data_IF_895978998757
#
_entry.id   IF_895978998757
#
_cell.length_a   1.000
_cell.length_b   1.000
_cell.length_c   1.000
_cell.angle_alpha   90.00
_cell.angle_beta   90.00
_cell.angle_gamma   90.00
#
_symmetry.space_group_name_H-M   'P 1'
#
loop_
_entity.id
_entity.type
_entity.pdbx_description
1 polymer ?
#
# COMPACT_ATOMS: atom_id res chain seq x y z
N UNK A 1 2.53 -4.46 -16.84
CA UNK A 1 2.11 -3.21 -15.68
C UNK A 1 3.43 -3.05 -15.11
N UNK A 2 3.52 -2.26 -14.67
CA UNK A 2 4.93 -1.79 -13.93
C UNK A 2 4.71 -1.44 -12.46
N UNK A 3 5.21 -1.50 -11.49
CA UNK A 3 5.15 -0.92 -10.42
C UNK A 3 5.38 -0.29 -9.37
N UNK A 4 5.74 0.50 -8.08
CA UNK A 4 6.30 1.26 -7.56
C UNK A 4 6.67 0.12 -6.48
N UNK A 5 8.39 -0.27 -5.92
CA UNK A 5 8.04 -1.20 -4.66
C UNK A 5 8.73 -0.31 -3.61
N UNK A 6 8.15 0.19 -2.85
CA UNK A 6 8.75 1.59 -1.87
C UNK A 6 8.48 1.11 -0.18
N UNK A 7 9.56 1.80 0.59
CA UNK A 7 9.33 1.84 1.97
C UNK A 7 8.30 2.75 2.39
N UNK A 8 7.47 2.27 3.51
CA UNK A 8 6.27 3.74 3.84
C UNK A 8 7.19 4.74 3.95
N UNK A 9 7.95 5.12 4.57
CA UNK A 9 9.11 6.10 5.15
C UNK A 9 11.06 5.89 4.52
N UNK A 10 11.38 7.28 4.66
CA UNK A 10 12.57 7.00 3.93
C UNK A 10 13.49 8.00 4.99
N UNK A 11 14.31 7.19 5.80
CA UNK A 11 14.44 8.59 6.84
C UNK A 11 13.92 9.46 7.31
N UNK A 12 13.58 10.54 8.09
CA UNK A 12 12.42 11.50 7.85
C UNK A 12 11.54 11.54 7.03
N UNK A 13 11.73 11.24 5.91
CA UNK A 13 10.56 11.44 4.70
C UNK A 13 9.57 10.29 4.68
N UNK A 14 8.10 10.71 4.54
CA UNK A 14 6.99 10.09 3.98
C UNK A 14 7.04 9.67 2.84
N UNK A 15 7.30 8.65 2.26
CA UNK A 15 6.81 8.51 0.74
C UNK A 15 5.78 8.50 0.33
N UNK A 16 5.16 7.03 0.39
CA UNK A 16 3.64 7.06 0.30
C UNK A 16 2.68 7.99 1.20
N UNK A 17 2.91 9.11 -0.19
CA UNK A 17 1.73 10.08 0.85
C UNK A 17 0.46 10.26 -1.01
N UNK A 18 -0.65 10.76 0.02
CA UNK A 18 -1.90 10.94 -1.07
C UNK A 18 -1.42 11.06 -2.57
N UNK A 19 -0.53 12.35 -2.69
CA UNK A 19 0.05 13.22 -3.81
C UNK A 19 1.31 12.06 -4.54
N UNK A 20 1.93 11.25 -3.89
CA UNK A 20 2.55 9.97 -4.52
C UNK A 20 1.73 9.03 -5.50
N UNK A 21 0.94 8.39 -4.88
CA UNK A 21 -0.26 7.73 -5.28
C UNK A 21 -0.81 8.40 -6.41
N UNK A 22 -1.62 9.30 -6.40
CA UNK A 22 -2.09 10.58 -7.23
C UNK A 22 -1.19 9.96 -8.68
N UNK A 23 0.29 10.63 -8.49
CA UNK A 23 1.19 10.64 -9.35
C UNK A 23 1.45 9.78 -10.21
N UNK A 24 1.56 8.47 -9.23
CA UNK A 24 1.60 7.39 -9.68
C UNK A 24 0.30 6.77 -10.67
N UNK A 25 -0.49 6.39 -9.83
CA UNK A 25 -1.79 6.40 -10.59
C UNK A 25 -2.28 6.84 -12.05
N UNK A 26 -2.06 8.27 -11.55
CA UNK A 26 -1.63 9.16 -13.02
C UNK A 26 -0.71 8.86 -14.26
N UNK A 27 0.12 7.92 -14.00
CA UNK A 27 1.25 7.54 -14.95
C UNK A 27 0.86 5.83 -15.34
N UNK A 28 -0.26 5.19 -14.67
CA UNK A 28 -0.33 3.77 -14.77
C UNK A 28 0.41 3.17 -14.14
N UNK A 29 1.41 3.61 -13.38
CA UNK A 29 1.99 2.88 -12.46
C UNK A 29 1.55 2.21 -10.60
N UNK A 30 1.21 1.42 -10.30
CA UNK A 30 0.95 0.89 -9.64
C UNK A 30 1.52 0.72 -8.19
N UNK A 31 0.95 0.79 -6.64
CA UNK A 31 1.91 1.11 -5.57
C UNK A 31 2.54 0.31 -4.58
N UNK A 32 3.08 -0.61 -4.67
CA UNK A 32 3.04 -1.44 -3.37
C UNK A 32 4.21 -1.17 -2.33
N UNK A 33 3.92 -1.10 -0.92
CA UNK A 33 4.42 -0.65 0.21
C UNK A 33 5.07 -2.26 0.87
N UNK A 34 6.18 -1.73 1.30
CA UNK A 34 7.17 -2.88 2.01
C UNK A 34 7.57 -2.56 3.33
N UNK A 35 7.83 -2.77 4.57
CA UNK A 35 7.68 -4.28 5.14
C UNK A 35 5.98 -3.78 6.13
N UNK A 36 4.87 -4.26 5.93
CA UNK A 36 4.01 -3.34 6.43
C UNK A 36 3.10 -4.52 8.07
N UNK A 37 3.45 -4.45 9.19
CA UNK A 37 3.30 -5.84 10.06
C UNK A 37 2.40 -5.51 11.00
N UNK A 38 1.50 -4.29 11.38
CA UNK A 38 0.75 -3.69 12.01
C UNK A 38 -0.52 -3.44 11.17
N UNK A 39 -1.62 -3.49 11.90
CA UNK A 39 -3.53 -3.28 10.98
C UNK A 39 -3.40 -1.68 11.20
N UNK A 40 -3.02 -0.76 12.23
CA UNK A 40 -3.38 0.28 11.91
C UNK A 40 -2.60 0.99 10.43
N UNK A 41 -1.34 0.92 9.84
CA UNK A 41 -0.97 0.94 9.16
C UNK A 41 -1.24 0.30 7.82
N UNK A 42 -1.39 -0.74 8.07
CA UNK A 42 -2.45 -1.46 6.61
C UNK A 42 -3.61 -0.86 6.58
N UNK A 43 -4.31 -0.61 7.09
CA UNK A 43 -5.78 0.07 7.06
C UNK A 43 -5.36 1.10 6.37
N UNK A 44 -4.59 2.37 6.88
CA UNK A 44 -4.12 3.57 6.78
C UNK A 44 -3.87 3.87 5.39
N UNK A 45 -2.78 2.79 5.34
CA UNK A 45 -2.11 2.22 3.93
C UNK A 45 -3.36 2.02 2.53
N UNK A 46 -4.42 1.02 2.75
CA UNK A 46 -4.89 0.91 1.85
C UNK A 46 -6.24 1.82 1.61
N UNK A 47 -6.41 2.65 2.66
CA UNK A 47 -7.36 3.38 2.52
C UNK A 47 -6.68 4.90 2.02
N UNK A 48 -5.79 5.18 1.50
CA UNK A 48 -4.73 5.74 0.90
C UNK A 48 -4.51 5.34 -0.63
N UNK A 49 -4.66 4.05 -0.79
CA UNK A 49 -4.96 3.93 -2.11
C UNK A 49 -3.98 3.04 -2.65
N UNK A 50 -2.83 2.53 -1.70
CA UNK A 50 -1.68 1.75 -2.32
C UNK A 50 -2.52 0.47 -3.07
N UNK A 51 -2.09 -0.07 -4.01
CA UNK A 51 -2.37 -1.00 -4.54
C UNK A 51 -1.42 -2.69 -4.23
N UNK A 52 -0.61 -2.53 -3.27
CA UNK A 52 -0.04 -3.50 -2.56
C UNK A 52 0.77 -3.45 -1.07
N UNK A 53 0.27 -4.46 -0.50
CA UNK A 53 1.14 -4.21 0.85
C UNK A 53 1.67 -5.49 0.85
N UNK A 54 2.91 -5.67 0.89
CA UNK A 54 3.98 -6.91 1.06
C UNK A 54 4.19 -7.26 3.17
N UNK A 55 4.04 -7.68 3.59
CA UNK A 55 3.77 -8.23 5.29
C UNK A 55 4.51 -9.61 5.00
N UNK A 56 5.06 -9.80 6.87
CA UNK A 56 5.59 -10.79 6.98
C UNK A 56 4.22 -11.73 8.17
N UNK A 57 3.20 -10.95 8.01
CA UNK A 57 1.77 -11.40 8.66
C UNK A 57 0.44 -11.60 7.24
N UNK A 58 1.00 -12.26 6.73
CA UNK A 58 0.00 -12.46 5.56
C UNK A 58 -1.76 -13.03 6.21
N UNK A 59 -1.70 -13.28 6.70
CA UNK A 59 -3.10 -13.62 7.50
C UNK A 59 -3.66 -12.79 8.32
N UNK A 60 -2.30 -11.53 8.93
CA UNK A 60 -3.15 -10.81 9.20
C UNK A 60 -3.75 -9.81 8.70
N UNK A 61 -2.79 -9.23 7.26
CA UNK A 61 -3.15 -8.94 6.31
C UNK A 61 -4.56 -8.84 5.67
N UNK A 62 -4.58 -9.86 5.53
CA UNK A 62 -6.15 -11.31 5.20
C UNK A 62 -7.28 -10.69 6.25
N UNK A 63 -6.76 -10.53 7.57
CA UNK A 63 -8.15 -10.10 8.21
C UNK A 63 -8.60 -8.36 7.91
N UNK A 64 -7.68 -7.82 7.95
CA UNK A 64 -7.55 -6.22 7.33
C UNK A 64 -8.29 -6.26 5.82
N UNK A 65 -8.33 -6.95 4.97
CA UNK A 65 -8.95 -7.02 3.82
C UNK A 65 -10.22 -7.10 3.68
N UNK A 66 -10.55 -8.53 4.80
CA UNK A 66 -12.02 -8.72 5.08
C UNK A 66 -12.32 -9.57 3.88
N UNK A 67 -13.53 -10.54 3.83
CA UNK A 67 -13.93 -11.28 3.01
C UNK A 67 -13.81 -10.64 1.35
N UNK A 68 -13.72 -9.80 1.25
CA UNK A 68 -13.79 -9.15 -0.31
C UNK A 68 -12.32 -9.43 -0.66
N UNK A 69 -11.83 -9.58 -1.69
CA UNK A 69 -10.78 -9.43 -2.56
C UNK A 69 -10.37 -7.73 -2.79
N UNK A 70 -9.60 -7.01 -2.23
CA UNK A 70 -9.12 -5.74 -2.57
C UNK A 70 -8.66 -6.16 -4.09
N UNK A 71 -9.28 -5.09 -4.79
CA UNK A 71 -9.01 -5.02 -6.15
C UNK A 71 -7.84 -4.79 -6.20
N UNK A 72 -7.62 -3.76 -5.63
CA UNK A 72 -5.86 -2.64 -5.95
C UNK A 72 -5.90 -1.74 -6.92
N UNK A 73 -7.37 -1.40 -7.43
CA UNK A 73 -7.11 -0.52 -8.76
C UNK A 73 -8.10 0.13 -8.50
N UNK A 74 -8.53 0.82 -7.64
CA UNK A 74 -9.50 1.54 -7.49
C UNK A 74 -9.14 2.97 -7.18
#
# INVERSE_FOLDING_TARGET
MVAFQVPETFGELTLVTEQFIEAAHGANIAVHVWTINDTESMERLISLGVDGIISDRPSLLTSVLGSQAWDGTR
#
